data_IF_774785892556
#
_entry.id   IF_774785892556
#
_cell.length_a   1.000
_cell.length_b   1.000
_cell.length_c   1.000
_cell.angle_alpha   90.00
_cell.angle_beta   90.00
_cell.angle_gamma   90.00
#
_symmetry.space_group_name_H-M   'P 1'
#
loop_
_entity.id
_entity.type
_entity.pdbx_description
1 polymer ?
#
# COMPACT_ATOMS: atom_id res chain seq x y z
N UNK A 1 -13.25 -6.81 18.69
CA UNK A 1 -13.18 -7.36 17.60
C UNK A 1 -12.33 -8.10 17.20
N UNK A 2 -10.92 -8.81 17.72
CA UNK A 2 -9.86 -9.43 17.08
C UNK A 2 -10.38 -10.21 16.13
N UNK A 3 -10.32 -9.97 14.53
CA UNK A 3 -10.45 -10.70 13.03
C UNK A 3 -9.29 -12.02 13.86
N UNK A 4 -9.43 -12.75 13.67
CA UNK A 4 -8.72 -14.01 13.85
C UNK A 4 -7.60 -13.95 12.58
N UNK A 5 -6.75 -14.75 12.39
CA UNK A 5 -5.86 -14.77 11.31
C UNK A 5 -6.65 -15.04 10.30
N UNK A 6 -6.39 -14.30 8.92
CA UNK A 6 -7.17 -14.58 7.72
C UNK A 6 -6.01 -13.70 6.66
N UNK A 7 -6.73 -14.14 5.61
CA UNK A 7 -6.09 -13.64 4.70
C UNK A 7 -7.33 -12.76 3.59
N UNK A 8 -7.04 -11.55 2.97
CA UNK A 8 -8.58 -11.27 2.39
C UNK A 8 -7.90 -10.77 1.00
N UNK A 9 -8.59 -11.64 -0.27
CA UNK A 9 -8.45 -10.78 -1.42
C UNK A 9 -8.77 -9.54 -1.83
N UNK A 10 -7.91 -8.77 -2.19
CA UNK A 10 -8.45 -7.05 -2.59
C UNK A 10 -9.86 -7.11 -2.82
N UNK A 11 -10.29 -8.21 -3.90
CA UNK A 11 -11.40 -8.21 -4.67
C UNK A 11 -12.69 -8.31 -3.62
N UNK A 12 -12.21 -8.92 -2.51
CA UNK A 12 -13.65 -9.02 -1.27
C UNK A 12 -13.00 -7.96 -0.76
N UNK A 13 -12.22 -7.19 -0.93
CA UNK A 13 -12.39 -5.93 -0.10
C UNK A 13 -13.85 -4.57 -0.44
N UNK A 14 -14.31 -4.20 0.61
CA UNK A 14 -15.30 -3.27 -0.08
C UNK A 14 -14.58 -2.04 -0.91
N UNK A 15 -15.40 -2.04 -1.83
CA UNK A 15 -15.08 -0.99 -2.62
C UNK A 15 -15.98 0.45 -3.13
N UNK A 16 -15.20 1.77 -2.43
CA UNK A 16 -15.92 2.59 -3.13
C UNK A 16 -15.37 3.19 -4.38
N UNK A 17 -16.41 3.65 -5.32
CA UNK A 17 -15.83 4.06 -6.54
C UNK A 17 -15.49 5.92 -6.30
N UNK A 18 -14.65 6.19 -7.70
CA UNK A 18 -14.31 7.61 -7.43
C UNK A 18 -15.59 8.55 -7.99
N UNK A 19 -15.44 9.88 -7.30
CA UNK A 19 -16.66 10.48 -8.36
C UNK A 19 -16.23 10.77 -9.67
N UNK A 20 -15.27 10.89 -9.92
CA UNK A 20 -15.14 10.98 -11.53
C UNK A 20 -14.91 9.66 -12.38
N UNK A 21 -15.54 8.64 -11.76
CA UNK A 21 -15.73 7.24 -12.30
C UNK A 21 -14.49 6.63 -13.03
N UNK A 22 -13.34 7.15 -12.69
CA UNK A 22 -11.77 6.79 -13.33
C UNK A 22 -11.26 6.13 -12.50
N UNK A 23 -12.21 4.93 -11.50
CA UNK A 23 -11.19 4.01 -10.20
C UNK A 23 -12.09 4.15 -9.30
N UNK A 24 -11.68 3.16 -8.42
CA UNK A 24 -11.98 2.90 -7.24
C UNK A 24 -10.72 2.55 -5.88
N UNK A 25 -11.30 3.17 -4.61
CA UNK A 25 -10.91 3.01 -3.47
C UNK A 25 -11.34 1.70 -2.67
N UNK A 26 -10.40 0.34 -2.22
CA UNK A 26 -10.49 -0.49 -1.24
C UNK A 26 -9.46 0.04 0.09
N UNK A 27 -10.48 0.00 1.35
CA UNK A 27 -9.64 0.69 2.33
C UNK A 27 -8.97 -0.61 3.32
N UNK A 28 -8.06 -1.09 3.44
CA UNK A 28 -7.32 -1.91 4.12
C UNK A 28 -7.19 -1.63 5.64
N UNK A 29 -6.44 -0.82 5.88
CA UNK A 29 -6.29 -0.21 7.38
C UNK A 29 -6.01 1.72 7.46
N UNK A 30 -6.70 2.36 8.73
CA UNK A 30 -6.64 3.74 8.88
C UNK A 30 -6.39 3.63 10.71
N UNK A 31 -6.01 4.76 10.95
CA UNK A 31 -5.68 5.20 12.72
C UNK A 31 -6.77 5.17 12.94
N UNK A 32 -8.00 5.66 12.51
CA UNK A 32 -9.50 5.75 13.19
C UNK A 32 -10.36 5.30 12.31
N UNK A 33 -11.79 4.90 12.24
CA UNK A 33 -12.76 4.98 11.86
C UNK A 33 -13.20 6.23 10.99
N UNK A 34 -12.97 7.37 11.58
CA UNK A 34 -13.34 8.66 10.76
C UNK A 34 -12.97 9.20 9.72
N UNK A 35 -13.84 9.99 8.39
CA UNK A 35 -13.45 10.44 7.33
C UNK A 35 -11.73 10.72 6.94
N UNK A 36 -11.25 11.08 8.49
CA UNK A 36 -10.49 12.47 8.23
C UNK A 36 -8.96 11.39 9.29
N UNK A 37 -8.88 10.50 9.07
CA UNK A 37 -7.95 9.63 9.98
C UNK A 37 -6.51 10.41 9.54
N UNK A 38 -5.53 10.15 10.58
CA UNK A 38 -4.25 10.83 10.97
C UNK A 38 -3.44 9.87 9.53
N UNK A 39 -3.73 8.50 9.09
CA UNK A 39 -3.40 7.80 8.39
C UNK A 39 -4.16 6.87 7.69
N UNK A 40 -4.38 6.71 6.65
CA UNK A 40 -5.34 5.58 5.98
C UNK A 40 -4.07 5.01 4.78
N UNK A 41 -4.25 3.18 4.57
CA UNK A 41 -3.75 2.34 3.90
C UNK A 41 -5.03 2.10 2.67
N UNK A 42 -4.95 2.22 1.83
CA UNK A 42 -5.73 1.44 0.78
C UNK A 42 -4.76 0.86 -0.17
N UNK A 43 -5.97 0.36 -1.55
CA UNK A 43 -5.81 -0.12 -2.67
C UNK A 43 -6.39 0.66 -3.75
N UNK A 44 -6.08 1.39 -4.24
CA UNK A 44 -6.69 2.00 -5.86
C UNK A 44 -6.55 0.51 -6.95
N UNK A 45 -7.89 0.74 -7.81
CA UNK A 45 -7.98 0.51 -8.96
C UNK A 45 -7.85 1.75 -9.90
N UNK A 46 -6.74 1.97 -10.98
CA UNK A 46 -6.56 3.54 -11.25
C UNK A 46 -6.89 2.70 -12.91
N UNK A 47 -7.24 4.32 -13.63
CA UNK A 47 -6.96 4.01 -15.15
C UNK A 47 -6.37 4.69 -15.79
N UNK A 48 -6.46 4.98 -17.30
CA UNK A 48 -5.33 6.20 -17.86
C UNK A 48 -6.44 7.43 -17.78
N UNK A 49 -5.76 8.31 -17.49
CA UNK A 49 -5.95 9.86 -17.14
C UNK A 49 -6.58 10.13 -15.70
N UNK A 50 -6.57 8.97 -15.25
CA UNK A 50 -7.35 9.28 -13.49
C UNK A 50 -6.67 10.64 -12.81
N UNK A 51 -7.44 11.86 -13.08
CA UNK A 51 -6.74 12.80 -11.73
C UNK A 51 -7.26 12.46 -10.16
N UNK A 52 -6.19 12.30 -9.38
CA UNK A 52 -6.24 12.35 -8.41
C UNK A 52 -6.95 13.58 -7.50
N UNK A 53 -7.84 13.38 -6.75
CA UNK A 53 -8.25 14.36 -5.48
C UNK A 53 -6.61 15.03 -4.44
N UNK A 54 -6.90 15.81 -4.23
CA UNK A 54 -5.98 16.76 -2.99
C UNK A 54 -6.55 16.79 -1.94
N UNK A 55 -5.33 16.25 -1.04
CA UNK A 55 -5.72 16.08 0.09
C UNK A 55 -4.26 16.87 1.08
N UNK A 56 -4.93 18.24 0.86
CA UNK A 56 -3.51 19.39 2.07
C UNK A 56 -3.09 18.76 2.90
N UNK A 57 -2.11 18.71 3.88
CA UNK A 57 -1.60 18.85 5.09
C UNK A 57 -1.45 16.85 5.35
N UNK A 58 -1.44 16.13 3.92
CA UNK A 58 -1.21 14.93 3.87
C UNK A 58 0.10 14.28 2.93
N UNK A 59 0.99 13.79 3.51
CA UNK A 59 1.78 12.97 2.56
C UNK A 59 1.17 12.12 2.14
N UNK A 60 1.94 11.78 0.54
CA UNK A 60 1.06 10.51 -0.07
C UNK A 60 2.46 9.30 -0.73
N UNK A 61 2.15 8.43 -0.08
CA UNK A 61 2.91 7.13 -1.03
C UNK A 61 2.13 6.36 -1.91
N UNK A 62 2.69 6.38 -2.98
CA UNK A 62 1.51 5.50 -3.68
C UNK A 62 2.74 4.20 -4.34
N UNK A 63 2.18 3.03 -4.21
CA UNK A 63 3.18 2.18 -5.06
C UNK A 63 2.08 1.16 -5.85
N UNK A 64 2.72 1.20 -7.24
CA UNK A 64 2.31 -0.12 -7.68
C UNK A 64 2.22 -1.23 -7.15
N UNK A 65 1.03 -2.01 -7.53
CA UNK A 65 1.41 -4.06 -7.43
C UNK A 65 1.99 -4.56 -8.17
N UNK A 66 1.99 -3.73 -9.64
CA UNK A 66 3.16 -4.26 -10.86
C UNK A 66 3.67 -3.41 -11.22
N UNK A 67 4.85 -3.49 -11.71
CA UNK A 67 5.84 -2.93 -12.22
C UNK A 67 5.83 -1.96 -13.72
N UNK A 68 6.13 -0.97 -13.54
CA UNK A 68 6.19 -0.50 -14.99
C UNK A 68 4.59 0.09 -15.84
N UNK A 69 3.07 -0.07 -14.86
CA UNK A 69 2.15 -0.04 -15.21
C UNK A 69 1.66 1.36 -15.04
N UNK A 70 2.08 1.56 -13.51
CA UNK A 70 1.02 2.98 -13.26
C UNK A 70 2.59 4.04 -13.53
N UNK A 71 2.41 5.37 -13.99
CA UNK A 71 3.22 6.08 -13.85
C UNK A 71 2.76 7.35 -13.25
N UNK A 72 2.99 8.01 -12.10
CA UNK A 72 2.38 9.23 -11.72
C UNK A 72 2.92 10.70 -12.52
N UNK A 73 2.22 11.70 -12.80
CA UNK A 73 2.71 12.84 -13.23
C UNK A 73 2.40 14.01 -12.30
N UNK A 74 2.93 15.45 -12.28
CA UNK A 74 2.55 16.47 -11.37
C UNK A 74 2.62 17.67 -13.03
N UNK A 75 1.51 18.32 -13.07
CA UNK A 75 1.87 19.35 -14.17
C UNK A 75 2.31 18.54 -15.62
N UNK A 76 2.10 17.08 -15.87
CA UNK A 76 2.66 16.46 -17.12
C UNK A 76 4.26 15.77 -16.78
N UNK A 77 4.33 16.38 -15.87
CA UNK A 77 6.08 15.69 -15.32
C UNK A 77 5.74 14.57 -14.69
N UNK A 78 6.68 13.38 -15.80
CA UNK A 78 6.76 12.12 -14.74
C UNK A 78 7.42 11.93 -13.57
N UNK A 79 7.27 11.75 -12.35
CA UNK A 79 7.22 11.14 -11.41
C UNK A 79 8.35 10.61 -10.43
N UNK A 80 9.53 10.42 -10.54
CA UNK A 80 10.36 9.19 -10.01
C UNK A 80 9.63 8.39 -9.08
N UNK A 81 9.94 7.13 -9.17
CA UNK A 81 9.58 6.01 -8.10
C UNK A 81 11.06 6.04 -7.02
N UNK A 82 10.98 5.69 -5.85
CA UNK A 82 12.48 5.37 -5.10
C UNK A 82 12.57 4.41 -5.49
N UNK A 83 13.92 3.83 -4.25
CA UNK A 83 14.00 2.35 -4.76
C UNK A 83 12.96 1.13 -3.83
N UNK A 84 12.05 1.62 -3.02
CA UNK A 84 10.61 0.91 -3.07
C UNK A 84 9.69 0.76 -4.23
N UNK A 85 10.18 1.57 -5.22
CA UNK A 85 9.04 1.41 -5.95
C UNK A 85 7.88 2.83 -5.51
N UNK A 86 7.91 3.44 -4.46
CA UNK A 86 6.77 4.34 -4.51
C UNK A 86 7.15 5.80 -4.71
N UNK A 87 6.01 6.34 -5.51
CA UNK A 87 6.06 7.48 -5.97
C UNK A 87 5.81 8.66 -4.50
N UNK A 88 6.57 9.35 -3.47
CA UNK A 88 5.95 9.73 -3.26
C UNK A 88 5.73 11.37 -3.19
N UNK A 89 4.97 12.12 -2.59
CA UNK A 89 4.65 13.52 -3.27
C UNK A 89 3.29 14.07 -1.92
N UNK A 90 3.34 15.49 -1.93
CA UNK A 90 2.38 16.22 -0.82
C UNK A 90 0.94 16.20 -1.48
N UNK A 91 -0.18 15.80 -0.55
CA UNK A 91 -1.23 15.28 -1.22
C UNK A 91 -1.93 16.97 -1.69
N UNK A 92 -1.45 17.71 -1.19
CA UNK A 92 -1.93 19.01 -2.05
C UNK A 92 -1.51 18.88 -3.15
N UNK A 93 -0.70 18.82 -3.75
CA UNK A 93 -0.12 18.83 -5.04
C UNK A 93 -1.22 18.14 -6.16
N UNK A 94 -1.80 18.70 -7.19
CA UNK A 94 -2.44 17.75 -8.40
C UNK A 94 -1.89 16.65 -9.51
N UNK A 95 -2.44 15.51 -8.92
CA UNK A 95 -1.69 14.37 -10.13
C UNK A 95 -2.36 13.68 -10.49
N UNK A 96 -2.12 13.44 -11.91
CA UNK A 96 -2.21 12.60 -12.68
C UNK A 96 -1.93 11.38 -12.85
N UNK A 97 -2.42 10.17 -13.64
CA UNK A 97 -1.97 8.60 -13.22
C UNK A 97 -2.08 8.68 -15.11
N UNK A 98 -0.73 8.05 -15.73
CA UNK A 98 -1.01 7.13 -16.96
C UNK A 98 -0.61 5.98 -16.47
N UNK A 99 -1.60 5.13 -17.25
CA UNK A 99 -1.72 3.49 -17.15
C UNK A 99 -1.52 2.55 -18.23
N UNK A 100 -0.81 1.89 -18.53
CA UNK A 100 -0.48 0.90 -19.46
C UNK A 100 -0.77 -0.81 -19.12
N UNK A 101 -1.62 -0.84 -20.51
CA UNK A 101 -1.97 -2.19 -20.35
C UNK A 101 -3.35 -2.33 -19.99
N UNK A 102 -4.22 -1.33 -19.60
CA UNK A 102 -5.78 -1.38 -18.86
C UNK A 102 -4.98 -1.21 -17.43
N UNK A 103 -7.08 -1.05 -16.64
CA UNK A 103 -6.86 -0.80 -15.21
C UNK A 103 -5.72 -1.66 -14.32
N UNK A 104 -5.26 -0.78 -13.67
CA UNK A 104 -3.83 -1.44 -12.14
C UNK A 104 -4.16 -1.27 -10.91
N UNK A 105 -3.65 -2.19 -10.39
CA UNK A 105 -3.60 -1.86 -9.11
C UNK A 105 -2.25 -0.92 -8.37
N UNK A 106 -2.92 0.00 -7.11
CA UNK A 106 -1.18 0.41 -6.62
C UNK A 106 -2.32 0.49 -5.30
N UNK A 107 -0.94 0.48 -4.11
CA UNK A 107 -1.19 0.96 -2.58
C UNK A 107 -0.90 2.21 -2.75
N UNK A 108 -2.02 3.01 -2.30
CA UNK A 108 -1.82 3.97 -1.81
C UNK A 108 -1.72 4.73 -0.42
N UNK A 109 -0.83 5.12 0.59
CA UNK A 109 -0.94 5.63 1.57
C UNK A 109 -1.18 6.84 1.89
N UNK A 110 -1.60 7.54 2.93
CA UNK A 110 -1.87 8.82 3.23
C UNK A 110 -1.80 9.39 4.59
N UNK A 111 -0.45 9.96 4.75
CA UNK A 111 -0.43 10.39 6.16
C UNK A 111 -0.26 11.27 6.58
N UNK A 112 -0.87 12.01 7.41
CA UNK A 112 -0.76 13.60 8.44
C UNK A 112 0.68 13.86 8.34
N UNK A 113 1.04 15.38 7.63
CA UNK A 113 2.39 15.82 7.70
C UNK A 113 3.11 15.94 9.50
N UNK A 114 4.09 15.59 10.12
CA UNK A 114 4.48 14.52 10.90
C UNK A 114 4.14 13.33 10.96
N UNK A 115 3.69 12.57 9.95
CA UNK A 115 3.97 10.88 10.53
C UNK A 115 4.35 11.05 8.91
N UNK A 116 5.36 9.72 8.73
CA UNK A 116 6.25 9.36 7.61
C UNK A 116 5.58 7.64 7.57
N UNK A 117 5.35 7.30 6.32
CA UNK A 117 5.35 6.30 5.80
C UNK A 117 6.82 5.63 5.57
N UNK A 118 6.89 4.74 5.82
CA UNK A 118 8.05 3.84 5.17
C UNK A 118 7.28 2.62 4.51
N UNK A 119 7.34 1.99 3.09
CA UNK A 119 6.88 0.57 2.41
C UNK A 119 8.26 0.00 2.13
N UNK A 120 8.27 -1.03 2.19
CA UNK A 120 9.52 -2.22 2.02
C UNK A 120 9.04 -3.39 0.90
N UNK A 121 9.37 -3.57 0.01
CA UNK A 121 9.56 -5.56 -0.91
C UNK A 121 10.27 -6.35 -0.10
N UNK A 122 9.63 -7.18 0.38
CA UNK A 122 9.89 -8.25 0.79
C UNK A 122 9.92 -9.46 -0.11
N UNK A 123 10.73 -10.47 -0.40
CA UNK A 123 10.47 -11.80 -1.53
C UNK A 123 10.54 -12.77 0.37
N UNK A 124 9.19 -13.53 0.54
CA UNK A 124 9.48 -14.69 1.68
C UNK A 124 9.12 -15.84 1.27
N UNK A 125 10.17 -16.63 1.72
CA UNK A 125 9.99 -18.58 1.86
C UNK A 125 9.62 -19.04 2.77
N UNK A 126 9.47 -20.13 3.17
CA UNK A 126 9.13 -20.77 3.96
C UNK A 126 7.88 -19.90 4.77
N UNK A 127 7.62 -20.27 5.92
CA UNK A 127 7.14 -19.84 7.07
C UNK A 127 6.93 -17.97 7.63
N UNK A 128 6.06 -17.45 7.16
CA UNK A 128 5.54 -16.23 7.84
C UNK A 128 4.36 -15.51 8.29
N UNK A 129 5.00 -14.88 10.10
CA UNK A 129 3.63 -14.61 10.59
C UNK A 129 3.25 -13.15 10.52
N UNK A 130 2.26 -12.63 10.22
CA UNK A 130 2.38 -11.34 10.17
C UNK A 130 1.47 -10.63 11.64
N UNK A 131 2.89 -10.87 13.20
CA UNK A 131 2.66 -10.54 13.99
C UNK A 131 3.27 -9.35 14.83
N UNK A 132 4.43 -8.55 14.08
CA UNK A 132 5.38 -7.39 14.37
C UNK A 132 3.90 -6.07 14.49
N UNK A 133 4.22 -5.51 15.38
CA UNK A 133 2.73 -4.68 15.66
C UNK A 133 3.53 -3.66 15.12
N UNK A 134 4.62 -2.83 14.08
CA UNK A 134 5.55 -1.88 13.70
C UNK A 134 4.67 -1.83 12.19
N UNK A 135 3.87 -3.15 12.24
CA UNK A 135 3.57 -3.11 10.49
C UNK A 135 2.49 -2.68 10.63
N UNK A 136 1.77 -2.06 9.51
CA UNK A 136 0.41 -1.45 9.22
C UNK A 136 -0.39 -2.12 8.28
N UNK A 137 0.28 -2.53 7.22
CA UNK A 137 -0.56 -3.45 6.44
C UNK A 137 0.53 -4.38 5.62
N UNK A 138 0.51 -5.93 5.76
CA UNK A 138 1.28 -6.38 4.78
C UNK A 138 0.37 -6.86 3.62
N UNK A 139 0.72 -6.24 2.24
CA UNK A 139 0.05 -6.94 0.83
C UNK A 139 0.85 -7.40 -0.32
N UNK A 140 -0.01 -8.98 0.40
CA UNK A 140 0.66 -10.20 -0.74
C UNK A 140 0.43 -9.48 -2.31
N UNK A 141 1.45 -9.73 -3.38
CA UNK A 141 1.38 -8.81 -4.70
C UNK A 141 1.64 -10.03 -5.71
N UNK A 142 1.36 -9.47 -7.23
CA UNK A 142 1.53 -10.46 -8.07
C UNK A 142 2.48 -11.51 -8.39
N UNK A 143 2.36 -12.63 -9.33
CA UNK A 143 3.64 -13.62 -8.92
C UNK A 143 4.18 -14.37 -8.03
N UNK A 144 3.68 -14.33 -6.85
CA UNK A 144 3.40 -14.84 -5.49
C UNK A 144 2.89 -15.99 -5.62
N UNK A 145 3.29 -17.28 -4.73
CA UNK A 145 2.42 -18.10 -4.37
C UNK A 145 2.58 -18.41 -2.52
N UNK A 146 1.83 -18.26 -1.93
CA UNK A 146 1.67 -18.10 -0.56
C UNK A 146 0.45 -19.47 -0.25
N UNK A 147 0.09 -19.98 0.65
CA UNK A 147 -0.80 -20.85 0.97
C UNK A 147 -1.28 -20.97 2.73
N UNK A 148 -2.54 -20.46 2.96
CA UNK A 148 -2.89 -20.29 4.01
C UNK A 148 -3.32 -21.90 4.45
N UNK A 149 -2.93 -22.43 5.56
CA UNK A 149 -3.59 -23.56 5.97
C UNK A 149 -3.64 -24.85 5.06
N UNK A 150 -2.31 -24.67 4.06
CA UNK A 150 -3.02 -25.33 2.65
C UNK A 150 -3.64 -24.81 1.41
N UNK A 151 -4.18 -24.12 1.56
CA UNK A 151 -4.89 -23.80 1.11
C UNK A 151 -4.22 -22.05 -0.01
N UNK A 152 -4.32 -22.49 -0.99
CA UNK A 152 -3.40 -21.47 -2.44
C UNK A 152 -4.53 -20.10 -2.42
N UNK A 153 -3.48 -19.13 -1.99
CA UNK A 153 -3.92 -17.81 -1.67
C UNK A 153 -3.49 -17.48 -3.35
N UNK A 154 -4.95 -16.54 -3.68
CA UNK A 154 -4.51 -15.59 -4.91
C UNK A 154 -3.77 -14.08 -4.91
N UNK A 155 -3.01 -13.43 -5.34
CA UNK A 155 -2.73 -12.24 -5.43
C UNK A 155 -3.32 -11.09 -6.27
N UNK A 156 -3.76 -10.17 -5.86
CA UNK A 156 -3.25 -9.22 -4.21
C UNK A 156 -4.29 -9.80 -3.19
N UNK A 157 -3.80 -9.48 -1.97
CA UNK A 157 -4.52 -10.16 -0.86
C UNK A 157 -3.68 -9.13 0.42
N UNK A 158 -4.51 -9.09 1.69
CA UNK A 158 -4.22 -8.27 2.35
C UNK A 158 -3.88 -9.80 3.68
N UNK A 159 -2.49 -10.07 3.73
CA UNK A 159 -2.43 -10.60 5.39
C UNK A 159 -2.82 -10.03 6.37
N UNK A 160 -3.73 -10.72 7.32
CA UNK A 160 -4.18 -9.76 8.16
C UNK A 160 -3.09 -9.88 9.48
N UNK A 161 -3.14 -8.98 10.50
CA UNK A 161 -2.73 -9.26 11.57
C UNK A 161 -2.79 -10.33 12.37
N UNK A 162 -1.46 -11.28 12.87
CA UNK A 162 -1.76 -12.92 13.66
C UNK A 162 -1.78 -13.59 12.57
N UNK A 163 -1.57 -13.50 10.80
CA UNK A 163 -1.81 -15.07 10.14
C UNK A 163 -0.12 -15.37 9.94
N UNK A 164 -0.67 -16.71 9.81
CA UNK A 164 0.62 -17.55 9.55
C UNK A 164 -0.01 -18.25 7.76
N UNK A 165 1.37 -17.98 7.12
CA UNK A 165 0.91 -18.32 5.91
C UNK A 165 2.50 -18.79 5.40
N UNK A 166 2.46 -19.66 4.50
CA UNK A 166 3.41 -20.52 3.94
C UNK A 166 4.05 -20.33 2.43
N UNK A 167 5.18 -19.55 2.56
CA UNK A 167 5.24 -19.11 1.25
C UNK A 167 6.74 -20.23 0.47
N UNK A 168 6.10 -20.15 -0.80
CA UNK A 168 7.02 -21.09 -1.77
C UNK A 168 8.01 -19.86 -2.47
N UNK A 169 7.88 -18.48 -2.81
CA UNK A 169 8.64 -17.47 -3.46
C UNK A 169 7.31 -16.28 -3.16
N UNK A 170 6.80 -16.36 -2.15
CA UNK A 170 5.80 -15.48 -2.41
C UNK A 170 6.79 -13.81 -1.77
N UNK A 171 6.09 -12.59 -2.68
CA UNK A 171 6.48 -11.51 -2.46
C UNK A 171 5.45 -9.91 -1.76
N UNK A 172 5.60 -8.97 -0.44
CA UNK A 172 5.07 -8.68 0.41
C UNK A 172 5.42 -7.34 0.14
N UNK A 173 4.50 -6.81 -0.01
CA UNK A 173 4.74 -5.25 -0.07
C UNK A 173 4.54 -4.93 1.65
N UNK A 174 5.21 -4.44 2.94
CA UNK A 174 4.94 -4.37 4.14
C UNK A 174 5.11 -2.60 3.86
N UNK A 175 3.69 -2.58 5.06
CA UNK A 175 3.64 -1.19 5.42
C UNK A 175 3.97 -0.45 6.69
N UNK A 176 4.89 0.61 6.88
CA UNK A 176 4.75 0.63 8.15
C UNK A 176 4.36 2.49 8.25
N UNK A 177 3.83 2.72 9.94
CA UNK A 177 4.08 4.36 9.56
C UNK A 177 4.37 4.98 11.19
N UNK A 178 5.38 5.35 11.27
CA UNK A 178 6.20 6.10 12.68
C UNK A 178 5.95 7.62 12.36
N UNK A 179 6.25 8.44 13.70
CA UNK A 179 5.61 9.54 13.80
C UNK A 179 6.97 9.89 14.16
N UNK A 180 7.14 11.19 13.94
CA UNK A 180 8.49 12.00 13.52
C UNK A 180 9.08 12.39 15.13
N UNK A 181 7.97 12.29 16.12
CA UNK A 181 8.45 12.56 17.89
C UNK A 181 9.44 11.61 18.48
N UNK A 182 9.21 10.71 18.17
CA UNK A 182 9.64 9.09 18.46
C UNK A 182 10.99 8.28 18.03
N UNK A 183 11.38 8.41 16.72
CA UNK A 183 12.28 7.59 16.18
C UNK A 183 13.50 8.27 15.82
N UNK A 184 14.11 9.05 16.67
CA UNK A 184 16.01 9.34 16.58
C UNK A 184 16.73 7.86 16.17
N UNK A 185 16.00 6.77 16.53
CA UNK A 185 16.75 5.51 16.25
C UNK A 185 16.65 4.65 14.97
N UNK A 186 16.05 4.93 14.20
CA UNK A 186 16.21 4.50 12.63
C UNK A 186 17.18 5.26 11.84
N UNK A 187 17.55 5.88 11.95
CA UNK A 187 18.79 6.84 11.32
C UNK A 187 19.94 6.21 11.93
N UNK A 188 20.13 5.39 12.58
CA UNK A 188 22.09 5.12 12.70
C UNK A 188 22.00 3.10 12.34
N UNK A 189 20.96 3.06 12.05
CA UNK A 189 21.04 1.45 11.27
C UNK A 189 21.51 1.54 9.92
N UNK A 190 21.85 2.41 8.93
CA UNK A 190 22.00 2.20 7.74
C UNK A 190 23.08 2.68 6.85
N UNK A 191 24.04 3.07 8.13
CA UNK A 191 25.49 3.40 7.15
C UNK A 191 26.73 2.67 8.31
N UNK A 192 26.20 1.41 8.56
CA UNK A 192 27.26 0.01 8.92
C UNK A 192 26.69 -0.82 7.99
#
# INVERSE_FOLDING_TARGET
>A
MERGAAIRPVRELPATRWRNGLGMTRQVASSSGSEQPDWRISIATVTDGTAFSTFSGYGRAFTPLAAGRISLLQGGVELSPDADGAVRFDGGVAISARVRGGASLAVNVMARTGLHECSRWRTVTGDFVNDDPSIRAVILAGGAVATLDGVKVSAPAVIEPGSFVQCTRARFLEIHICSTTTDSSYRQGHLS
#
